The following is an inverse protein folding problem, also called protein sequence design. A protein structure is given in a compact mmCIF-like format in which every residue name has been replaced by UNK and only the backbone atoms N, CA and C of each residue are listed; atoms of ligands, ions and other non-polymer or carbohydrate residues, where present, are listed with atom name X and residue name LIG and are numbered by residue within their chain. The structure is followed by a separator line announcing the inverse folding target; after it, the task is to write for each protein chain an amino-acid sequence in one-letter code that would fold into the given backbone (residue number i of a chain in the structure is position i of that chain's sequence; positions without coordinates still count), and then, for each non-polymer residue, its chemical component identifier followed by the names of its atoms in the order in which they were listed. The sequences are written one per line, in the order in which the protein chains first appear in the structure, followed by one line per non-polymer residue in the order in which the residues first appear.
data_IF_688421000850
#
_entry.id   IF_688421000850
#
_cell.length_a   1.000
_cell.length_b   1.000
_cell.length_c   1.000
_cell.angle_alpha   90.00
_cell.angle_beta   90.00
_cell.angle_gamma   90.00
#
_symmetry.space_group_name_H-M   'P 1'
#
loop_
_entity.id
_entity.type
_entity.pdbx_description
1 polymer ?
#
# COMPACT_ATOMS: atom_id res chain seq x y z
N UNK A 1 -5.22 30.34 67.77
CA UNK A 1 -5.00 31.31 67.57
C UNK A 1 -5.04 31.42 65.77
N UNK A 2 -6.12 32.62 65.19
CA UNK A 2 -6.94 33.51 66.06
C UNK A 2 -7.81 33.47 64.87
N UNK A 3 -9.27 33.75 64.55
CA UNK A 3 -10.40 34.07 63.53
C UNK A 3 -10.52 35.28 64.29
N UNK A 4 -10.79 35.97 64.09
CA UNK A 4 -12.36 36.34 62.52
C UNK A 4 -12.09 37.64 61.88
N UNK A 5 -13.20 38.00 60.74
CA UNK A 5 -14.39 38.85 60.68
C UNK A 5 -15.07 38.77 59.61
N UNK A 6 -16.74 38.24 59.45
CA UNK A 6 -17.96 38.29 58.56
C UNK A 6 -18.72 39.27 58.88
N UNK A 7 -19.13 39.85 57.47
CA UNK A 7 -20.48 40.48 57.75
C UNK A 7 -21.47 40.31 56.49
N UNK A 8 -22.55 39.84 55.89
CA UNK A 8 -23.77 39.74 55.39
C UNK A 8 -24.70 40.87 54.74
N UNK A 9 -24.87 40.56 53.75
CA UNK A 9 -26.27 41.04 54.27
C UNK A 9 -27.55 40.70 52.15
N UNK A 10 -28.25 40.00 52.69
CA UNK A 10 -29.91 39.65 51.86
C UNK A 10 -30.58 40.66 51.73
N UNK A 11 -31.17 41.08 50.92
CA UNK A 11 -32.80 40.38 50.82
C UNK A 11 -33.52 40.50 49.59
N UNK A 12 -33.88 39.90 48.59
CA UNK A 12 -35.42 39.70 48.47
C UNK A 12 -35.91 39.64 47.37
N UNK A 13 -36.91 38.79 46.58
CA UNK A 13 -38.11 38.95 45.90
C UNK A 13 -37.80 39.00 44.28
N UNK A 14 -38.74 38.38 43.58
CA UNK A 14 -40.03 37.35 43.76
C UNK A 14 -40.45 37.00 41.97
N UNK A 15 -41.31 35.93 42.22
CA UNK A 15 -42.23 35.28 40.99
C UNK A 15 -41.65 35.54 39.96
N UNK A 16 -41.72 34.35 39.03
CA UNK A 16 -42.95 33.46 37.88
C UNK A 16 -42.82 32.57 37.50
N UNK A 17 -44.18 31.41 37.41
CA UNK A 17 -43.81 30.06 36.32
C UNK A 17 -44.83 30.68 35.46
N UNK A 18 -44.83 30.44 34.64
CA UNK A 18 -46.14 29.99 33.15
C UNK A 18 -45.35 29.05 32.20
N UNK A 19 -46.33 27.96 32.21
CA UNK A 19 -46.23 26.81 30.97
C UNK A 19 -46.53 27.11 29.43
N UNK A 20 -45.71 26.15 29.18
CA UNK A 20 -45.80 25.20 28.11
C UNK A 20 -46.16 25.88 26.80
N UNK A 21 -46.15 25.19 25.74
CA UNK A 21 -45.22 24.11 25.50
C UNK A 21 -44.40 24.48 23.52
N UNK A 22 -43.96 23.62 23.12
CA UNK A 22 -43.64 23.13 21.40
C UNK A 22 -42.77 22.23 21.08
N UNK A 23 -42.91 20.81 20.65
CA UNK A 23 -43.15 20.47 19.19
C UNK A 23 -41.94 20.35 18.20
N UNK A 24 -41.35 19.12 18.57
CA UNK A 24 -41.03 18.77 17.04
C UNK A 24 -40.24 19.20 15.73
N UNK A 25 -39.18 18.47 15.31
CA UNK A 25 -38.25 18.65 14.21
C UNK A 25 -36.95 18.55 14.47
N UNK A 26 -36.00 18.01 14.45
CA UNK A 26 -34.74 18.23 14.69
C UNK A 26 -34.26 17.58 13.01
N UNK A 27 -34.45 18.47 11.63
CA UNK A 27 -33.83 18.04 10.58
C UNK A 27 -32.48 17.89 10.64
N UNK A 28 -32.04 16.48 9.53
CA UNK A 28 -31.04 16.11 9.43
C UNK A 28 -30.48 16.84 8.20
N UNK A 29 -29.36 17.67 8.65
CA UNK A 29 -28.93 18.56 8.10
C UNK A 29 -28.03 17.68 6.95
N UNK A 30 -27.95 16.85 5.80
CA UNK A 30 -27.30 16.55 4.91
C UNK A 30 -26.44 17.96 4.23
N UNK A 31 -24.81 17.01 5.55
CA UNK A 31 -23.94 17.68 5.08
C UNK A 31 -22.72 16.85 4.14
N UNK A 32 -23.36 17.28 2.85
CA UNK A 32 -22.14 16.85 1.82
C UNK A 32 -20.98 17.82 1.40
N UNK A 33 -20.73 17.39 2.04
CA UNK A 33 -18.64 18.15 2.07
C UNK A 33 -18.28 17.87 0.46
N UNK A 34 -18.50 18.69 0.19
CA UNK A 34 -17.06 18.26 -1.44
C UNK A 34 -15.92 18.27 -0.87
N UNK A 35 -15.25 17.33 -1.28
CA UNK A 35 -13.80 17.65 -1.48
C UNK A 35 -13.15 18.10 -3.19
N UNK A 36 -11.96 18.84 -2.59
CA UNK A 36 -11.45 19.27 -3.56
C UNK A 36 -10.05 19.32 -2.97
N UNK A 37 -9.03 18.07 -3.87
CA UNK A 37 -7.51 18.44 -4.12
C UNK A 37 -7.41 18.52 -5.65
N UNK A 38 -7.27 19.65 -5.73
CA UNK A 38 -7.19 19.75 -7.27
C UNK A 38 -6.20 18.97 -7.89
N UNK A 39 -6.34 17.80 -8.75
CA UNK A 39 -5.37 17.14 -9.28
C UNK A 39 -4.05 17.76 -9.91
N UNK A 40 -2.76 17.71 -10.12
CA UNK A 40 -1.74 18.41 -10.54
C UNK A 40 -2.37 18.33 -11.77
N UNK A 41 -1.74 19.95 -12.56
CA UNK A 41 -2.30 19.89 -13.81
C UNK A 41 -1.76 19.06 -14.96
N UNK A 42 -0.88 18.44 -15.05
CA UNK A 42 -0.46 17.40 -15.59
C UNK A 42 -1.19 15.63 -15.25
N UNK A 43 -2.40 15.85 -14.35
CA UNK A 43 -3.25 14.49 -14.15
C UNK A 43 -4.46 14.93 -14.55
N UNK A 44 -4.88 15.97 -14.83
CA UNK A 44 -6.24 16.23 -14.99
C UNK A 44 -6.94 15.80 -16.38
N UNK A 45 -6.41 15.47 -17.10
CA UNK A 45 -7.03 14.28 -18.45
C UNK A 45 -7.55 13.24 -17.74
N UNK A 46 -6.58 12.45 -16.89
CA UNK A 46 -6.44 10.92 -16.56
C UNK A 46 -7.89 11.09 -15.05
N UNK A 47 -7.54 12.12 -14.25
CA UNK A 47 -8.36 12.57 -12.95
C UNK A 47 -9.91 12.78 -13.78
N UNK A 48 -9.85 13.49 -14.81
CA UNK A 48 -11.27 13.81 -15.24
C UNK A 48 -11.97 12.65 -16.17
N UNK A 49 -12.20 11.06 -15.78
CA UNK A 49 -12.82 10.42 -16.83
C UNK A 49 -13.42 9.54 -16.00
N UNK A 50 -14.66 9.32 -16.03
CA UNK A 50 -15.49 8.44 -15.67
C UNK A 50 -14.81 7.35 -14.71
N UNK A 51 -15.15 6.89 -13.13
CA UNK A 51 -14.75 6.06 -12.49
C UNK A 51 -16.07 4.32 -13.46
N UNK A 52 -17.36 4.33 -13.65
CA UNK A 52 -17.54 3.72 -14.20
C UNK A 52 -16.87 2.93 -15.53
N UNK A 53 -16.34 4.21 -16.37
CA UNK A 53 -15.44 3.18 -17.34
C UNK A 53 -14.63 2.65 -16.87
N UNK A 54 -13.78 2.76 -16.36
CA UNK A 54 -12.53 2.19 -15.35
C UNK A 54 -12.74 0.73 -15.18
N UNK A 55 -14.55 0.62 -13.94
CA UNK A 55 -14.85 -0.50 -13.99
C UNK A 55 -15.22 -1.35 -14.92
N UNK A 56 -15.66 -0.88 -16.23
CA UNK A 56 -15.89 -1.89 -17.18
C UNK A 56 -14.91 -2.01 -18.02
N UNK A 57 -13.65 -1.43 -17.83
CA UNK A 57 -12.65 -2.01 -18.76
C UNK A 57 -12.37 -3.04 -17.57
N UNK A 58 -12.06 -3.16 -16.33
CA UNK A 58 -12.20 -3.91 -15.53
C UNK A 58 -12.86 -5.26 -15.87
N UNK A 59 -13.74 -5.10 -15.67
CA UNK A 59 -14.13 -6.44 -16.23
C UNK A 59 -14.11 -7.02 -17.48
N UNK A 60 -14.09 -6.36 -18.44
CA UNK A 60 -13.49 -6.89 -19.93
C UNK A 60 -12.22 -7.32 -19.95
N UNK A 61 -11.25 -6.55 -18.63
CA UNK A 61 -10.29 -7.61 -18.66
C UNK A 61 -10.00 -8.92 -18.15
N UNK A 62 -10.73 -9.16 -16.67
CA UNK A 62 -11.16 -9.93 -16.38
C UNK A 62 -11.63 -11.28 -17.72
N UNK A 63 -12.29 -11.15 -18.42
CA UNK A 63 -13.18 -11.84 -19.51
C UNK A 63 -12.08 -12.30 -20.78
N UNK A 64 -10.57 -11.58 -20.60
CA UNK A 64 -9.71 -11.82 -21.63
C UNK A 64 -8.71 -13.61 -20.79
N UNK A 65 -9.52 -14.31 -21.88
CA UNK A 65 -8.39 -15.29 -20.86
C UNK A 65 -7.61 -16.25 -22.59
N UNK A 66 -6.82 -16.81 -22.60
CA UNK A 66 -6.18 -17.73 -23.58
C UNK A 66 -5.13 -17.38 -23.98
N UNK A 67 -4.28 -17.67 -25.42
CA UNK A 67 -2.96 -16.70 -25.48
C UNK A 67 -2.80 -15.58 -25.58
N UNK A 68 -2.05 -14.59 -25.16
CA UNK A 68 -1.79 -13.57 -25.07
C UNK A 68 -2.67 -12.64 -24.46
N UNK A 69 -3.16 -13.66 -23.33
CA UNK A 69 -3.81 -12.32 -22.25
C UNK A 69 -3.65 -11.49 -21.88
N UNK A 70 -2.46 -11.69 -21.27
CA UNK A 70 -2.04 -10.70 -20.74
C UNK A 70 -1.62 -8.99 -21.52
N UNK A 71 -1.34 -9.37 -22.88
CA UNK A 71 -1.29 -8.01 -23.64
C UNK A 71 -2.97 -7.82 -23.88
N UNK A 72 -3.93 -8.69 -24.62
CA UNK A 72 -4.83 -8.23 -24.55
C UNK A 72 -5.88 -7.26 -23.20
N UNK A 73 -5.62 -7.78 -22.10
CA UNK A 73 -5.79 -7.21 -20.68
C UNK A 73 -5.09 -5.84 -20.70
N UNK A 74 -3.89 -5.38 -21.14
CA UNK A 74 -3.30 -4.39 -20.92
C UNK A 74 -4.15 -3.50 -22.14
N UNK A 75 -4.27 -3.75 -23.16
CA UNK A 75 -5.10 -3.09 -24.36
C UNK A 75 -6.31 -2.64 -23.68
N UNK A 76 -7.20 -3.28 -23.14
CA UNK A 76 -8.37 -3.15 -22.57
C UNK A 76 -8.15 -1.91 -21.61
N UNK A 77 -7.25 -2.45 -20.48
CA UNK A 77 -7.26 -1.34 -19.29
C UNK A 77 -6.41 -0.12 -20.00
N UNK A 78 -6.07 0.17 -21.06
CA UNK A 78 -4.82 1.33 -21.52
C UNK A 78 -5.27 1.71 -23.23
N UNK A 79 -6.17 1.54 -23.67
CA UNK A 79 -6.47 1.77 -24.73
C UNK A 79 -5.35 2.95 -25.55
N UNK A 80 -5.17 2.78 -26.54
CA UNK A 80 -4.72 4.12 -27.52
C UNK A 80 -5.57 5.21 -27.16
N UNK A 81 -6.69 4.97 -27.38
CA UNK A 81 -7.05 6.63 -27.47
C UNK A 81 -6.80 7.27 -25.64
N UNK A 82 -7.06 6.11 -24.73
CA UNK A 82 -6.66 6.79 -23.51
C UNK A 82 -4.57 7.21 -23.04
N UNK A 83 -4.40 6.17 -23.78
CA UNK A 83 -2.43 6.75 -24.40
C UNK A 83 -2.30 8.03 -24.68
N UNK A 84 -3.39 8.43 -25.74
CA UNK A 84 -3.02 9.43 -26.76
C UNK A 84 -3.29 10.76 -25.50
N UNK A 85 -4.67 10.34 -25.20
CA UNK A 85 -5.51 11.16 -23.91
C UNK A 85 -4.25 11.72 -22.78
N UNK A 86 -3.68 11.11 -22.33
CA UNK A 86 -2.72 10.95 -21.08
C UNK A 86 -1.18 10.89 -21.59
N UNK A 87 0.04 10.20 -22.19
CA UNK A 87 1.18 9.74 -22.01
C UNK A 87 1.57 10.75 -23.42
N UNK A 88 0.64 10.58 -24.81
CA UNK A 88 1.19 11.49 -25.45
C UNK A 88 0.89 13.40 -25.58
N UNK A 89 -0.37 13.78 -24.78
CA UNK A 89 -0.64 15.38 -24.71
C UNK A 89 0.39 15.41 -23.14
N UNK A 90 1.16 14.62 -22.53
CA UNK A 90 2.19 15.07 -21.64
C UNK A 90 1.09 15.23 -20.54
N UNK A 91 0.41 13.95 -20.22
CA UNK A 91 -0.20 14.07 -19.02
C UNK A 91 -0.72 12.53 -18.39
N UNK A 92 0.24 12.83 -17.10
CA UNK A 92 0.52 11.41 -16.33
C UNK A 92 -0.54 10.42 -16.09
N UNK A 93 -0.75 9.62 -16.86
CA UNK A 93 -1.69 8.17 -16.33
C UNK A 93 -1.45 7.42 -15.23
N UNK A 94 -0.73 8.21 -14.13
CA UNK A 94 -0.98 7.84 -12.80
C UNK A 94 -2.17 7.82 -12.09
N UNK A 95 -3.08 8.28 -12.01
CA UNK A 95 -4.44 8.63 -11.55
C UNK A 95 -5.38 6.91 -11.48
N UNK A 96 -5.02 6.45 -13.06
CA UNK A 96 -5.54 5.50 -13.14
C UNK A 96 -4.53 4.13 -13.13
N UNK A 97 -3.41 4.43 -13.31
CA UNK A 97 -2.32 3.04 -13.08
C UNK A 97 -2.37 2.84 -11.64
N UNK A 98 -2.60 3.49 -10.64
CA UNK A 98 -2.50 3.26 -9.13
C UNK A 98 -3.60 2.92 -8.66
N UNK A 99 -4.93 3.29 -9.17
CA UNK A 99 -6.44 2.09 -9.39
C UNK A 99 -5.94 0.59 -9.77
N UNK A 100 -5.10 0.59 -11.08
CA UNK A 100 -5.12 -1.16 -11.35
C UNK A 100 -3.93 -1.50 -10.45
N UNK A 101 -2.84 -1.02 -9.97
CA UNK A 101 -1.87 -1.03 -9.18
C UNK A 101 -1.08 -0.99 -7.76
N UNK A 102 -2.34 -1.44 -7.52
CA UNK A 102 -2.23 -0.43 -5.77
C UNK A 102 -1.52 -1.36 -5.20
N UNK A 103 -1.25 -2.50 -5.31
CA UNK A 103 -0.23 -3.24 -4.68
C UNK A 103 1.41 -2.59 -4.30
N UNK A 104 1.52 -1.74 -5.60
CA UNK A 104 3.07 -0.73 -5.72
C UNK A 104 2.48 0.86 -5.85
N UNK A 105 1.66 1.16 -5.46
CA UNK A 105 1.25 2.66 -5.09
C UNK A 105 1.73 3.10 -3.57
N UNK A 106 3.68 3.43 -3.82
CA UNK A 106 3.92 3.59 -2.40
C UNK A 106 3.52 5.29 -2.15
N UNK A 107 2.93 5.65 -2.95
CA UNK A 107 2.16 7.35 -2.80
C UNK A 107 1.27 7.43 -1.50
N UNK A 108 0.52 6.48 -1.42
CA UNK A 108 -0.50 6.29 -0.58
C UNK A 108 -0.71 5.34 0.52
N UNK A 109 -0.63 5.95 1.87
CA UNK A 109 -0.73 5.32 2.95
C UNK A 109 -0.93 3.38 2.98
N UNK A 110 -1.01 2.68 3.75
CA UNK A 110 -1.78 0.98 3.93
C UNK A 110 -3.11 1.73 4.75
N UNK A 111 -4.15 1.15 4.18
CA UNK A 111 -5.43 1.13 4.63
C UNK A 111 -5.37 0.55 5.76
N UNK A 112 -4.75 -0.49 6.49
CA UNK A 112 -4.81 -1.14 7.18
C UNK A 112 -6.14 -2.10 7.21
N UNK A 113 -6.56 -1.92 6.37
CA UNK A 113 -8.11 -2.23 6.56
C UNK A 113 -8.03 -4.28 5.55
N UNK A 114 -8.65 -4.89 5.93
CA UNK A 114 -8.54 -6.78 5.31
C UNK A 114 -10.03 -6.78 5.52
N UNK A 115 -10.36 -8.19 4.92
CA UNK A 115 -11.50 -8.64 4.51
C UNK A 115 -12.59 -8.74 5.77
N UNK A 116 -12.12 -9.39 6.89
CA UNK A 116 -12.88 -9.53 7.98
C UNK A 116 -13.05 -8.06 8.30
N UNK A 117 -12.16 -6.84 8.84
CA UNK A 117 -12.92 -5.19 8.80
C UNK A 117 -13.89 -4.93 7.84
N UNK A 118 -13.78 -5.09 6.68
CA UNK A 118 -14.40 -5.05 5.88
C UNK A 118 -15.90 -5.50 5.93
N UNK A 119 -15.90 -6.87 6.22
CA UNK A 119 -17.12 -8.03 6.44
C UNK A 119 -17.65 -7.09 7.35
N UNK A 120 -17.10 -6.77 8.63
CA UNK A 120 -17.94 -5.90 9.83
C UNK A 120 -18.47 -4.76 9.44
N UNK A 121 -17.89 -3.90 8.67
CA UNK A 121 -18.14 -2.54 8.59
C UNK A 121 -19.08 -2.46 7.19
N UNK A 122 -18.99 -3.30 6.16
CA UNK A 122 -20.50 -3.73 5.20
C UNK A 122 -21.52 -4.16 6.15
N UNK A 123 -21.37 -5.11 7.26
CA UNK A 123 -22.30 -6.21 8.10
C UNK A 123 -23.44 -4.63 8.95
N UNK A 124 -22.17 -4.19 9.45
CA UNK A 124 -23.24 -2.63 9.72
C UNK A 124 -23.21 -1.94 9.22
N UNK A 125 -23.72 -0.80 8.43
CA UNK A 125 -23.60 -0.73 7.44
C UNK A 125 -25.35 -0.75 6.12
N UNK A 126 -25.10 -2.33 6.00
CA UNK A 126 -26.34 -2.73 5.40
C UNK A 126 -27.52 -3.27 6.46
N UNK A 127 -27.00 -3.29 7.58
CA UNK A 127 -28.03 -3.08 8.59
C UNK A 127 -28.29 -4.61 8.70
N UNK A 128 -27.04 -5.67 8.32
CA UNK A 128 -27.50 -7.19 8.19
C UNK A 128 -27.20 -8.13 9.81
N UNK A 129 -28.29 -9.05 9.84
CA UNK A 129 -28.24 -9.33 11.34
C UNK A 129 -27.25 -10.32 11.35
N UNK A 130 -26.90 -10.79 12.16
CA UNK A 130 -25.67 -11.64 12.61
C UNK A 130 -25.75 -13.13 11.77
N UNK A 131 -26.78 -13.69 12.33
CA UNK A 131 -26.98 -14.61 12.06
C UNK A 131 -28.16 -14.84 10.47
N UNK A 132 -28.15 -13.97 9.76
CA UNK A 132 -28.16 -13.93 8.10
C UNK A 132 -27.80 -14.49 7.30
N UNK A 133 -28.05 -15.47 6.25
CA UNK A 133 -27.13 -15.55 5.22
C UNK A 133 -25.95 -14.80 4.48
N UNK A 134 -26.72 -13.59 3.86
CA UNK A 134 -25.53 -12.30 3.92
C UNK A 134 -24.61 -12.08 4.73
N UNK A 135 -24.90 -12.52 5.94
CA UNK A 135 -23.65 -11.49 6.74
C UNK A 135 -22.55 -13.23 7.09
N UNK A 136 -23.30 -14.47 7.13
CA UNK A 136 -22.57 -15.30 7.24
C UNK A 136 -21.70 -15.69 6.41
N UNK A 137 -21.96 -15.44 4.62
CA UNK A 137 -20.90 -15.71 4.12
C UNK A 137 -20.10 -14.42 3.51
N UNK A 138 -20.42 -13.44 4.42
CA UNK A 138 -19.28 -12.13 4.11
C UNK A 138 -18.26 -12.47 5.34
N UNK A 139 -18.39 -12.96 6.44
CA UNK A 139 -17.77 -13.38 7.46
C UNK A 139 -17.05 -15.11 6.81
N UNK A 140 -17.52 -15.75 6.69
CA UNK A 140 -17.18 -17.15 6.06
C UNK A 140 -16.93 -17.13 4.42
N UNK A 141 -16.38 -16.20 4.17
CA UNK A 141 -15.95 -15.88 2.20
C UNK A 141 -15.02 -16.54 1.78
N UNK A 142 -14.29 -17.74 2.81
CA UNK A 142 -13.17 -18.71 2.53
C UNK A 142 -13.93 -19.85 2.13
N UNK A 143 -15.17 -20.07 3.15
CA UNK A 143 -15.86 -21.63 3.63
C UNK A 143 -16.97 -21.63 2.50
N UNK A 144 -16.87 -21.02 1.45
CA UNK A 144 -18.43 -21.27 0.82
C UNK A 144 -18.50 -22.70 0.19
N UNK A 145 -19.78 -23.16 -0.15
CA UNK A 145 -19.84 -24.64 -0.52
C UNK A 145 -20.38 -24.25 -2.00
N UNK A 146 -20.60 -23.20 -2.24
CA UNK A 146 -20.78 -23.10 -3.91
C UNK A 146 -19.69 -22.78 -4.74
N UNK A 147 -19.18 -23.82 -5.47
CA UNK A 147 -17.65 -23.75 -6.06
C UNK A 147 -17.43 -22.62 -7.30
N UNK A 148 -18.32 -21.35 -7.02
CA UNK A 148 -18.50 -20.18 -8.11
C UNK A 148 -17.16 -19.37 -7.79
N UNK A 149 -17.33 -18.84 -6.30
CA UNK A 149 -17.26 -17.52 -5.92
C UNK A 149 -16.36 -17.57 -4.46
N UNK A 150 -15.85 -18.91 -3.91
CA UNK A 150 -14.76 -19.48 -3.07
C UNK A 150 -13.61 -18.59 -2.99
N UNK A 151 -13.65 -18.03 -1.86
CA UNK A 151 -11.97 -17.72 -1.70
C UNK A 151 -11.85 -16.19 -2.54
N UNK A 152 -12.81 -15.52 -2.81
CA UNK A 152 -12.96 -13.94 -3.51
C UNK A 152 -13.78 -13.37 -2.51
N UNK A 153 -13.11 -12.48 -1.46
CA UNK A 153 -14.17 -11.54 -0.44
C UNK A 153 -15.04 -10.24 -1.69
N UNK A 154 -14.55 -9.70 -2.55
CA UNK A 154 -15.04 -8.66 -3.32
C UNK A 154 -16.15 -9.29 -3.61
N UNK A 155 -16.21 -10.49 -4.63
CA UNK A 155 -17.18 -11.25 -5.51
C UNK A 155 -17.94 -11.45 -4.54
N UNK A 156 -17.78 -11.89 -3.24
CA UNK A 156 -19.24 -12.41 -2.26
C UNK A 156 -19.89 -11.15 -1.88
N UNK A 157 -19.60 -9.84 -1.42
CA UNK A 157 -19.49 -8.69 -1.17
C UNK A 157 -20.52 -7.91 -2.89
N UNK A 158 -20.10 -8.24 -4.15
CA UNK A 158 -20.90 -7.58 -5.25
C UNK A 158 -22.27 -8.81 -5.04
N UNK A 159 -22.46 -9.80 -4.99
CA UNK A 159 -23.54 -10.80 -4.88
C UNK A 159 -24.68 -10.16 -4.03
N UNK A 160 -23.96 -9.66 -2.49
CA UNK A 160 -24.68 -9.69 -1.35
C UNK A 160 -25.40 -8.22 -1.77
N UNK A 161 -24.96 -7.57 -2.37
CA UNK A 161 -25.02 -6.03 -2.83
C UNK A 161 -26.01 -5.93 -3.76
N UNK A 162 -25.73 -6.58 -5.22
CA UNK A 162 -26.72 -7.09 -5.63
C UNK A 162 -28.12 -7.44 -5.99
N UNK A 163 -27.96 -7.87 -4.66
CA UNK A 163 -29.43 -8.74 -4.86
C UNK A 163 -30.70 -7.96 -3.34
N UNK A 164 -30.03 -6.68 -2.83
CA UNK A 164 -30.36 -5.59 -1.95
C UNK A 164 -31.75 -5.12 -2.84
N UNK A 165 -32.71 -4.87 -2.30
CA UNK A 165 -33.92 -3.68 -3.06
C UNK A 165 -33.44 -2.79 -2.79
N UNK A 166 -33.78 -2.04 -3.78
CA UNK A 166 -33.00 -0.30 -4.10
C UNK A 166 -31.33 0.08 -4.49
N UNK A 167 -30.48 -0.81 -4.63
CA UNK A 167 -29.47 -1.42 -5.18
C UNK A 167 -29.49 -0.58 -6.26
N UNK A 168 -28.51 0.59 -6.18
CA UNK A 168 -28.29 1.22 -7.62
C UNK A 168 -27.34 0.83 -8.43
N UNK A 169 -28.27 0.44 -9.40
CA UNK A 169 -28.51 -0.26 -11.31
C UNK A 169 -27.81 0.21 -11.93
N UNK A 170 -27.56 1.99 -11.86
CA UNK A 170 -27.21 2.64 -12.63
C UNK A 170 -25.20 3.09 -12.33
N UNK A 171 -24.58 2.90 -13.22
CA UNK A 171 -23.35 3.78 -12.91
C UNK A 171 -23.12 5.30 -11.81
N UNK A 172 -22.33 5.37 -11.04
CA UNK A 172 -22.22 6.69 -10.43
C UNK A 172 -21.38 7.62 -11.63
N UNK A 173 -21.90 8.82 -11.55
CA UNK A 173 -21.48 9.93 -12.13
C UNK A 173 -19.64 10.67 -11.63
N UNK A 174 -19.31 9.58 -10.62
CA UNK A 174 -17.67 9.96 -9.95
C UNK A 174 -16.59 9.95 -10.88
N UNK A 175 -15.75 10.62 -10.90
CA UNK A 175 -14.57 10.71 -11.70
C UNK A 175 -13.57 9.81 -11.31
N UNK A 176 -12.36 9.26 -11.82
CA UNK A 176 -11.16 8.72 -11.19
C UNK A 176 -10.52 9.57 -9.93
N UNK A 177 -10.23 10.74 -9.97
CA UNK A 177 -10.19 12.19 -9.26
C UNK A 177 -10.87 12.09 -7.95
N UNK A 178 -12.46 11.44 -8.06
CA UNK A 178 -13.24 11.94 -7.04
C UNK A 178 -12.89 10.36 -6.40
N UNK A 179 -12.59 9.26 -7.07
CA UNK A 179 -12.58 8.05 -5.99
C UNK A 179 -10.71 8.02 -5.69
N UNK A 180 -9.71 8.91 -6.45
CA UNK A 180 -8.68 9.14 -5.80
C UNK A 180 -8.94 9.87 -4.57
N UNK A 181 -9.39 10.78 -4.54
CA UNK A 181 -9.05 11.75 -3.53
C UNK A 181 -10.18 11.15 -1.53
N UNK A 182 -11.15 10.17 -2.15
CA UNK A 182 -11.89 9.55 -1.32
C UNK A 182 -11.06 8.16 -0.68
N UNK A 183 -9.98 7.95 -1.64
CA UNK A 183 -9.00 6.58 -0.98
C UNK A 183 -7.89 7.32 0.06
N UNK A 184 -7.43 8.87 -0.57
CA UNK A 184 -6.41 9.34 -0.25
C UNK A 184 -6.75 9.52 1.56
N UNK A 185 -8.47 9.95 1.87
CA UNK A 185 -9.50 10.22 2.96
C UNK A 185 -9.15 9.38 3.68
N UNK A 186 -9.67 7.94 3.16
CA UNK A 186 -9.38 6.95 3.62
C UNK A 186 -8.31 6.23 4.29
N UNK A 187 -7.00 6.72 3.36
CA UNK A 187 -5.83 6.15 4.15
C UNK A 187 -5.20 6.99 5.06
N UNK A 188 -6.05 8.33 5.48
CA UNK A 188 -5.67 8.88 6.59
C UNK A 188 -6.64 9.34 8.01
N UNK A 189 -7.91 8.29 7.49
CA UNK A 189 -8.67 8.38 8.62
C UNK A 189 -8.04 7.59 9.92
N UNK A 190 -8.28 8.37 10.62
CA UNK A 190 -7.99 8.05 12.26
C UNK A 190 -9.36 7.28 13.01
N UNK A 191 -9.25 6.03 13.29
CA UNK A 191 -10.04 5.35 13.76
C UNK A 191 -11.34 4.72 13.27
N UNK A 192 -12.25 4.02 13.73
CA UNK A 192 -13.17 3.28 13.01
C UNK A 192 -14.31 4.17 12.81
N UNK A 193 -14.69 4.98 13.14
CA UNK A 193 -15.91 6.30 13.07
C UNK A 193 -15.47 6.99 11.23
N UNK A 194 -14.86 7.58 11.33
CA UNK A 194 -13.50 7.81 10.16
C UNK A 194 -14.11 7.16 8.80
N UNK A 195 -13.34 6.03 9.31
CA UNK A 195 -13.67 4.85 8.05
C UNK A 195 -15.44 4.39 7.64
N UNK A 196 -16.01 4.39 8.69
CA UNK A 196 -16.99 3.79 8.47
C UNK A 196 -18.20 5.10 7.97
N UNK A 197 -17.74 6.27 8.03
CA UNK A 197 -18.44 7.25 7.05
C UNK A 197 -18.07 7.46 5.67
N UNK A 198 -16.49 7.31 5.56
CA UNK A 198 -16.43 6.93 4.34
C UNK A 198 -16.92 5.74 3.49
N UNK A 199 -16.98 4.69 3.85
CA UNK A 199 -17.95 2.98 3.63
C UNK A 199 -19.36 3.57 3.34
N UNK A 200 -19.98 4.56 4.27
CA UNK A 200 -21.19 4.71 3.98
C UNK A 200 -21.40 5.97 2.93
N UNK A 201 -20.36 6.67 2.29
CA UNK A 201 -20.53 7.69 1.10
C UNK A 201 -19.87 6.54 -0.25
N UNK A 202 -19.32 5.38 0.08
CA UNK A 202 -19.13 4.06 -0.88
C UNK A 202 -20.05 3.43 -1.26
N UNK A 203 -21.02 3.06 -0.21
CA UNK A 203 -22.33 2.32 -0.24
C UNK A 203 -23.38 3.20 -0.98
N UNK A 204 -23.48 4.54 -0.60
CA UNK A 204 -24.28 5.40 -1.02
C UNK A 204 -24.60 6.01 -2.45
N UNK A 205 -23.33 6.59 -2.71
CA UNK A 205 -22.83 6.63 -3.97
C UNK A 205 -22.28 5.47 -5.62
N UNK A 206 -21.97 5.06 -4.49
CA UNK A 206 -21.43 3.73 -5.90
C UNK A 206 -22.25 2.39 -6.07
N UNK A 207 -22.65 1.62 -7.50
CA UNK A 207 -23.27 0.67 -7.38
C UNK A 207 -22.86 -0.73 -6.77
N UNK A 208 -23.09 -1.94 -6.56
CA UNK A 208 -22.49 -3.28 -6.67
C UNK A 208 -21.10 -3.54 -7.38
N UNK A 209 -21.36 -3.33 -8.74
CA UNK A 209 -19.85 -3.47 -9.09
C UNK A 209 -18.73 -2.87 -8.92
N UNK A 210 -18.58 -1.17 -8.71
CA UNK A 210 -17.74 -0.51 -8.50
C UNK A 210 -17.43 -0.63 -7.07
N UNK A 211 -18.51 -0.65 -6.17
CA UNK A 211 -18.17 -1.10 -4.80
C UNK A 211 -17.27 -2.81 -4.27
N UNK A 212 -17.46 -3.35 -5.80
CA UNK A 212 -16.49 -4.58 -6.04
C UNK A 212 -15.35 -4.37 -6.14
N UNK A 213 -14.81 -3.11 -7.05
CA UNK A 213 -13.58 -2.82 -7.68
C UNK A 213 -12.79 -2.02 -6.43
N UNK A 214 -13.31 -0.99 -5.95
CA UNK A 214 -13.41 -0.32 -4.70
C UNK A 214 -12.16 -1.05 -3.90
N UNK A 215 -13.14 -2.49 -3.37
CA UNK A 215 -12.85 -3.11 -2.22
C UNK A 215 -11.48 -3.94 -3.11
N UNK A 216 -11.68 -3.98 -3.91
CA UNK A 216 -10.07 -4.84 -4.39
C UNK A 216 -8.74 -4.01 -4.35
N UNK A 217 -9.38 -2.50 -4.61
CA UNK A 217 -8.67 -1.84 -4.98
C UNK A 217 -8.13 -1.39 -3.40
N UNK A 218 -8.62 -1.11 -2.54
CA UNK A 218 -8.36 -0.99 -0.84
C UNK A 218 -7.43 -2.08 -0.51
N UNK A 219 -8.20 -3.45 -0.56
CA UNK A 219 -7.38 -4.50 -0.35
C UNK A 219 -6.23 -5.31 -0.95
N UNK A 220 -5.85 -4.05 -2.17
CA UNK A 220 -4.60 -4.12 -2.93
C UNK A 220 -4.55 -5.64 -3.77
N UNK A 221 -5.85 -5.83 -3.75
CA UNK A 221 -5.74 -7.81 -4.35
C UNK A 221 -6.70 -7.92 -5.60
N UNK A 222 -6.30 -6.82 -7.05
CA UNK A 222 -6.83 -6.95 -8.06
C UNK A 222 -7.56 -7.87 -8.91
N UNK A 223 -6.90 -9.09 -8.95
CA UNK A 223 -7.39 -10.63 -8.90
C UNK A 223 -7.19 -10.34 -10.95
N UNK A 224 -6.74 -9.44 -11.32
CA UNK A 224 -6.30 -9.33 -13.11
C UNK A 224 -5.18 -9.96 -13.66
N UNK A 225 -4.50 -11.18 -13.12
CA UNK A 225 -3.40 -11.59 -13.59
C UNK A 225 -2.61 -10.89 -14.51
N UNK A 226 -1.97 -9.45 -13.96
CA UNK A 226 -1.57 -8.86 -14.50
C UNK A 226 -0.33 -8.40 -13.78
N UNK A 227 0.89 -8.03 -13.60
CA UNK A 227 1.99 -7.86 -12.77
C UNK A 227 2.25 -6.18 -13.43
N UNK A 228 2.78 -5.10 -12.57
CA UNK A 228 3.19 -3.82 -12.82
C UNK A 228 4.36 -4.20 -14.12
N UNK A 229 5.50 -4.96 -14.04
CA UNK A 229 6.14 -5.19 -15.04
C UNK A 229 5.49 -5.32 -16.09
N UNK A 230 4.67 -6.46 -16.55
CA UNK A 230 4.09 -6.46 -17.62
C UNK A 230 2.78 -5.10 -18.28
N UNK A 231 2.46 -4.19 -17.02
CA UNK A 231 1.17 -2.97 -17.25
C UNK A 231 2.39 -2.05 -17.81
N UNK A 232 3.33 -1.78 -16.84
CA UNK A 232 4.38 -0.79 -17.37
C UNK A 232 4.95 -0.69 -18.84
N UNK A 233 5.45 -1.96 -18.88
CA UNK A 233 6.33 -2.30 -20.33
C UNK A 233 5.00 -2.32 -21.28
N UNK A 234 3.76 -2.60 -21.46
CA UNK A 234 2.84 -2.07 -22.20
C UNK A 234 2.79 -0.39 -22.03
N UNK A 235 3.03 0.25 -21.20
CA UNK A 235 2.17 1.84 -21.78
C UNK A 235 3.94 2.07 -22.01
N UNK A 236 4.67 1.21 -22.28
CA UNK A 236 6.51 2.35 -22.88
C UNK A 236 7.11 0.96 -22.56
N UNK A 237 7.87 0.63 -23.59
CA UNK A 237 9.31 -0.45 -23.45
C UNK A 237 9.95 -0.29 -22.48
N UNK A 238 10.71 0.48 -21.84
CA UNK A 238 11.38 1.02 -21.07
C UNK A 238 10.42 0.93 -19.62
N UNK A 239 9.12 0.99 -19.77
CA UNK A 239 8.49 1.26 -18.35
C UNK A 239 8.95 0.25 -17.31
N UNK A 240 8.86 -0.64 -17.39
CA UNK A 240 9.45 -2.05 -16.04
C UNK A 240 11.14 -1.28 -15.69
N UNK A 241 11.71 -1.68 -16.99
CA UNK A 241 12.81 -0.95 -16.06
C UNK A 241 13.11 0.51 -15.17
N UNK A 242 12.30 1.34 -15.83
CA UNK A 242 12.36 2.51 -15.06
C UNK A 242 11.53 2.17 -13.65
N UNK A 243 10.42 1.42 -13.53
CA UNK A 243 10.19 0.92 -12.02
C UNK A 243 11.47 0.18 -11.47
N UNK A 244 12.04 -0.77 -11.80
CA UNK A 244 12.84 -1.47 -11.39
C UNK A 244 13.87 -0.31 -10.67
N UNK A 245 14.06 1.04 -11.32
CA UNK A 245 15.37 1.31 -10.46
C UNK A 245 14.46 2.45 -9.34
N UNK A 246 13.78 2.75 -9.00
CA UNK A 246 13.06 3.61 -8.13
C UNK A 246 12.01 3.12 -7.47
N UNK A 247 11.16 1.76 -7.92
CA UNK A 247 10.28 1.53 -7.14
C UNK A 247 8.97 2.58 -6.71
N UNK A 248 8.99 3.77 -7.66
CA UNK A 248 7.84 4.72 -7.66
C UNK A 248 6.96 4.79 -8.80
N UNK A 249 5.82 4.49 -8.64
CA UNK A 249 4.97 4.35 -9.35
C UNK A 249 4.32 5.63 -10.03
N UNK A 250 4.42 6.70 -8.86
CA UNK A 250 4.51 8.12 -9.50
C UNK A 250 5.25 8.77 -10.43
N UNK A 251 6.50 8.39 -10.29
CA UNK A 251 7.96 8.88 -10.30
C UNK A 251 8.02 8.61 -11.92
N UNK A 252 7.46 7.30 -12.24
CA UNK A 252 7.85 6.04 -13.37
C UNK A 252 6.32 6.98 -14.50
N UNK A 253 5.33 6.84 -13.54
CA UNK A 253 4.51 7.46 -14.60
C UNK A 253 4.44 9.35 -15.65
N UNK A 254 5.03 9.79 -14.28
CA UNK A 254 5.52 11.33 -14.90
C UNK A 254 6.61 11.16 -16.11
N UNK A 255 7.30 10.07 -16.12
CA UNK A 255 8.60 10.04 -16.74
C UNK A 255 8.37 9.51 -17.57
N UNK A 256 6.97 8.53 -18.14
CA UNK A 256 6.41 8.19 -19.17
C UNK A 256 6.25 9.48 -20.25
N UNK A 257 5.66 10.47 -19.71
CA UNK A 257 4.96 11.95 -20.61
C UNK A 257 6.51 12.32 -20.87
N UNK A 258 7.52 12.00 -20.59
CA UNK A 258 9.06 12.45 -21.56
C UNK A 258 9.55 11.76 -22.29
N UNK A 259 9.91 11.41 -22.93
CA UNK A 259 10.87 10.09 -23.18
C UNK A 259 12.15 10.00 -23.07
N UNK A 260 12.05 11.12 -23.25
CA UNK A 260 13.81 11.68 -23.27
C UNK A 260 14.41 11.94 -21.42
N UNK A 261 14.01 11.84 -20.85
CA UNK A 261 14.00 12.09 -19.08
C UNK A 261 13.53 10.29 -18.93
N UNK A 262 12.92 9.63 -19.19
CA UNK A 262 12.61 8.30 -19.21
C UNK A 262 14.13 7.80 -19.47
N UNK A 263 14.98 7.93 -20.79
CA UNK A 263 15.73 7.28 -20.78
C UNK A 263 16.67 7.77 -19.84
N UNK A 264 17.24 8.70 -19.64
CA UNK A 264 18.36 9.00 -18.18
C UNK A 264 17.78 8.41 -17.37
N UNK A 265 16.79 8.10 -16.80
CA UNK A 265 16.04 7.73 -15.93
C UNK A 265 16.67 6.45 -15.55
N UNK A 266 15.97 5.15 -16.42
CA UNK A 266 16.49 4.12 -16.58
C UNK A 266 17.81 3.53 -15.90
N UNK A 267 18.59 3.88 -16.25
CA UNK A 267 20.76 3.49 -15.88
C UNK A 267 20.47 4.01 -14.50
N UNK A 268 19.95 4.79 -13.82
CA UNK A 268 20.48 5.29 -12.63
C UNK A 268 20.13 5.27 -11.17
N UNK A 269 20.83 3.88 -10.44
CA UNK A 269 20.28 3.99 -8.95
C UNK A 269 21.21 5.09 -8.70
N UNK A 270 20.42 5.49 -7.58
CA UNK A 270 20.31 6.78 -6.70
C UNK A 270 20.23 6.67 -5.15
N UNK A 271 21.43 7.42 -4.65
CA UNK A 271 21.63 7.18 -2.78
C UNK A 271 19.96 7.49 -2.32
N UNK A 272 19.32 6.46 -1.21
CA UNK A 272 18.00 7.07 -0.80
C UNK A 272 16.85 6.90 -1.74
N UNK A 273 16.94 5.85 -2.69
CA UNK A 273 15.96 5.47 -3.51
C UNK A 273 16.02 3.97 -3.80
N UNK A 274 14.87 3.69 -3.14
CA UNK A 274 14.84 2.07 -3.63
C UNK A 274 14.72 2.14 -5.14
N UNK A 275 15.28 0.36 -5.09
CA UNK A 275 15.23 -0.59 -6.24
C UNK A 275 14.64 -1.77 -6.05
N UNK A 276 14.86 -2.76 -7.62
CA UNK A 276 14.13 -3.89 -7.27
C UNK A 276 15.65 -4.35 -7.00
N UNK A 277 16.01 -5.23 -6.13
CA UNK A 277 16.89 -6.33 -6.07
C UNK A 277 16.91 -7.34 -6.96
N UNK A 278 18.33 -7.80 -7.44
CA UNK A 278 18.31 -9.09 -8.47
C UNK A 278 18.01 -9.94 -7.88
N UNK A 279 16.72 -10.84 -8.35
CA UNK A 279 16.41 -12.43 -7.81
C UNK A 279 17.33 -13.22 -8.39
N UNK A 280 17.31 -14.33 -7.65
CA UNK A 280 18.00 -15.93 -8.39
C UNK A 280 16.91 -16.54 -8.84
N UNK A 281 17.14 -17.34 -10.27
CA UNK A 281 16.71 -18.43 -10.94
C UNK A 281 16.94 -19.58 -9.90
N UNK A 282 15.90 -20.31 -9.73
CA UNK A 282 15.98 -22.11 -9.25
C UNK A 282 15.76 -22.77 -9.85
N UNK A 283 17.41 -23.38 -9.57
CA UNK A 283 17.45 -24.52 -10.66
C UNK A 283 17.00 -25.90 -10.21
N UNK A 284 15.80 -26.47 -10.34
CA UNK A 284 15.17 -27.40 -9.70
C UNK A 284 15.42 -29.16 -9.37
N UNK A 285 16.28 -29.50 -10.22
CA UNK A 285 16.29 -30.91 -10.37
C UNK A 285 17.50 -31.16 -10.37
N UNK A 286 18.76 -30.86 -10.55
CA UNK A 286 20.16 -31.30 -10.60
C UNK A 286 20.98 -30.24 -10.83
N UNK A 287 22.18 -30.35 -9.43
CA UNK A 287 23.28 -29.51 -9.56
C UNK A 287 24.13 -29.55 -11.15
N UNK A 288 24.26 -30.78 -11.90
CA UNK A 288 24.64 -30.54 -12.99
C UNK A 288 23.63 -29.81 -14.06
N UNK A 289 23.04 -28.82 -13.69
CA UNK A 289 22.23 -27.74 -14.45
C UNK A 289 22.79 -26.73 -14.33
N UNK A 290 23.60 -26.53 -12.88
CA UNK A 290 24.55 -25.48 -12.92
C UNK A 290 25.56 -24.69 -13.63
N UNK A 291 26.24 -25.94 -14.16
CA UNK A 291 27.13 -25.58 -15.15
C UNK A 291 27.07 -24.88 -16.46
N UNK A 292 25.95 -25.34 -17.53
CA UNK A 292 25.31 -24.96 -18.40
C UNK A 292 24.70 -23.16 -18.21
N UNK A 293 24.03 -23.20 -17.02
CA UNK A 293 22.99 -22.10 -16.42
C UNK A 293 24.35 -20.86 -16.42
N UNK A 294 25.41 -21.61 -15.65
CA UNK A 294 26.29 -20.46 -15.96
C UNK A 294 27.64 -20.15 -17.12
N UNK A 295 27.10 -21.22 -18.40
CA UNK A 295 27.83 -20.85 -19.45
C UNK A 295 29.29 -21.36 -19.58
N UNK A 296 29.18 -22.23 -18.47
CA UNK A 296 30.69 -23.06 -18.13
C UNK A 296 31.67 -22.03 -17.76
N UNK A 297 31.17 -20.83 -17.40
CA UNK A 297 32.09 -20.13 -17.42
C UNK A 297 32.79 -20.17 -15.15
N UNK A 298 33.68 -19.77 -14.86
CA UNK A 298 33.66 -19.38 -12.91
C UNK A 298 32.75 -19.01 -12.52
N UNK A 299 32.26 -19.62 -11.13
CA UNK A 299 31.27 -18.86 -10.49
C UNK A 299 31.86 -18.82 -9.24
N UNK A 300 31.14 -18.32 -8.22
CA UNK A 300 31.30 -18.45 -6.54
C UNK A 300 30.29 -18.86 -5.53
N UNK A 301 30.12 -19.71 -5.03
CA UNK A 301 29.08 -20.53 -4.32
C UNK A 301 28.95 -20.00 -3.01
N UNK A 302 27.48 -18.81 -2.81
CA UNK A 302 27.60 -18.48 -1.02
C UNK A 302 26.76 -19.15 -0.92
N UNK A 303 26.48 -19.32 0.52
CA UNK A 303 25.74 -19.33 1.47
C UNK A 303 24.17 -19.09 1.59
N UNK A 304 23.34 -19.26 0.58
CA UNK A 304 21.65 -18.89 0.93
C UNK A 304 21.30 -18.64 2.47
N UNK A 305 21.34 -17.41 2.93
CA UNK A 305 20.76 -17.65 4.29
C UNK A 305 19.30 -17.29 4.55
N UNK A 306 18.81 -17.24 5.55
CA UNK A 306 17.29 -17.59 5.65
C UNK A 306 17.21 -16.22 6.71
N UNK A 307 17.27 -14.98 5.72
CA UNK A 307 16.84 -13.97 6.71
C UNK A 307 16.15 -13.00 5.95
N UNK A 308 15.56 -11.59 5.93
CA UNK A 308 15.25 -10.34 5.75
C UNK A 308 16.19 -9.70 4.81
N UNK A 309 15.61 -9.72 2.88
CA UNK A 309 16.70 -9.38 2.38
C UNK A 309 16.78 -7.75 2.14
N UNK A 310 17.47 -6.95 2.41
CA UNK A 310 17.96 -5.75 3.27
C UNK A 310 18.68 -4.54 1.89
N UNK A 311 18.34 -3.76 1.36
CA UNK A 311 19.23 -2.98 1.26
C UNK A 311 19.53 -1.62 1.65
N UNK A 312 21.20 -1.19 1.98
CA UNK A 312 21.23 -0.14 3.31
C UNK A 312 21.92 0.57 2.10
N UNK A 313 21.37 1.86 2.13
CA UNK A 313 21.79 2.97 1.66
C UNK A 313 22.52 4.25 3.13
N UNK A 314 23.63 4.27 2.57
CA UNK A 314 24.41 5.20 3.44
C UNK A 314 24.61 6.44 2.77
N UNK A 315 24.70 7.70 2.92
CA UNK A 315 25.14 8.90 2.96
C UNK A 315 25.32 9.73 4.10
N UNK A 316 27.05 10.19 4.44
CA UNK A 316 27.56 10.47 4.89
C UNK A 316 26.88 9.69 6.87
N UNK A 317 26.15 10.71 7.63
CA UNK A 317 25.77 9.94 8.54
C UNK A 317 24.12 9.37 8.46
N UNK A 318 23.74 9.63 7.45
CA UNK A 318 22.11 9.00 7.26
C UNK A 318 22.19 7.51 6.39
N UNK A 319 22.01 7.04 7.58
CA UNK A 319 21.55 4.98 7.05
C UNK A 319 20.03 5.17 7.02
N UNK A 320 19.46 4.91 5.60
CA UNK A 320 18.45 4.15 5.60
C UNK A 320 18.14 2.65 5.16
N UNK A 321 17.26 2.23 5.83
CA UNK A 321 17.41 0.62 5.36
C UNK A 321 15.92 0.23 4.34
N UNK A 322 16.15 -0.74 3.04
CA UNK A 322 14.86 -0.81 2.16
C UNK A 322 14.90 -2.28 2.08
N UNK A 323 13.59 -2.74 2.41
CA UNK A 323 13.33 -3.98 2.31
C UNK A 323 13.10 -4.49 0.56
N UNK A 324 13.14 -5.98 0.49
CA UNK A 324 13.15 -6.23 -1.22
C UNK A 324 12.26 -5.64 -1.58
N UNK A 325 11.01 -5.49 -1.24
CA UNK A 325 9.69 -4.61 -1.70
C UNK A 325 9.78 -3.27 -1.99
N UNK A 326 10.88 -2.82 -1.43
CA UNK A 326 11.42 -0.82 -1.16
C UNK A 326 10.49 -0.39 -0.28
N UNK A 327 10.05 -1.31 0.76
CA UNK A 327 9.64 -0.44 2.05
C UNK A 327 10.92 -0.36 2.81
N UNK A 328 10.69 1.07 3.76
CA UNK A 328 11.49 1.56 4.00
C UNK A 328 11.35 1.34 5.62
N UNK A 329 12.73 0.50 6.30
CA UNK A 329 12.58 -0.08 7.62
C UNK A 329 13.60 0.26 8.64
N UNK A 330 13.86 1.81 8.00
CA UNK A 330 15.05 2.96 8.77
C UNK A 330 14.50 2.77 10.32
N UNK A 331 13.51 2.80 10.91
CA UNK A 331 13.07 3.15 11.93
C UNK A 331 12.45 1.95 12.89
N UNK A 332 12.82 0.65 12.08
CA UNK A 332 12.69 -0.67 12.79
C UNK A 332 14.06 -1.02 12.94
N UNK A 333 15.08 -0.91 11.83
CA UNK A 333 16.35 -1.56 12.22
C UNK A 333 17.66 -0.69 12.38
N UNK A 334 17.52 0.93 11.98
CA UNK A 334 18.01 2.12 12.56
C UNK A 334 18.82 1.89 13.95
N UNK A 335 17.57 2.32 14.83
CA UNK A 335 18.53 2.28 16.32
C UNK A 335 19.51 1.16 16.86
N UNK A 336 19.48 0.13 15.95
CA UNK A 336 20.39 -1.06 16.41
C UNK A 336 21.54 -0.87 15.21
N UNK A 337 21.19 -0.82 14.34
CA UNK A 337 22.29 -1.19 13.54
C UNK A 337 22.66 0.11 12.54
N UNK A 338 22.32 1.61 12.61
CA UNK A 338 23.01 2.65 12.18
C UNK A 338 24.40 2.63 12.23
N UNK A 339 24.60 2.42 14.09
CA UNK A 339 25.99 2.85 14.45
C UNK A 339 26.77 1.48 14.23
N UNK A 340 26.45 0.10 13.95
CA UNK A 340 27.34 -0.99 13.17
C UNK A 340 27.47 -0.45 11.90
N UNK A 341 26.90 0.31 11.36
CA UNK A 341 26.74 0.71 9.80
C UNK A 341 27.76 1.57 9.69
N UNK A 342 27.90 3.12 10.27
CA UNK A 342 29.01 3.89 9.92
C UNK A 342 30.51 3.54 10.39
N UNK A 343 30.48 2.73 11.77
CA UNK A 343 31.83 1.89 12.31
C UNK A 343 32.17 0.90 11.41
N UNK A 344 31.37 0.20 10.70
CA UNK A 344 31.83 -0.67 9.63
C UNK A 344 32.56 -0.21 8.17
N UNK A 345 31.54 0.63 7.99
CA UNK A 345 31.73 1.10 6.38
C UNK A 345 32.64 2.32 6.12
N UNK A 346 33.36 2.57 5.71
CA UNK A 346 34.23 3.71 5.54
C UNK A 346 34.29 4.39 3.98
N UNK A 347 33.24 4.37 4.03
CA UNK A 347 32.92 5.21 2.31
C UNK A 347 32.07 6.09 2.97
N UNK A 348 31.73 7.26 2.61
CA UNK A 348 31.18 8.18 2.67
C UNK A 348 29.51 8.24 2.04
N UNK A 349 29.44 7.68 0.51
CA UNK A 349 28.13 7.38 -0.25
C UNK A 349 28.16 5.55 -0.25
N UNK A 350 27.21 4.94 0.06
CA UNK A 350 27.46 3.76 0.09
C UNK A 350 25.88 2.86 -0.55
N UNK A 351 25.57 2.24 -1.15
CA UNK A 351 24.39 1.06 -1.42
C UNK A 351 24.82 -0.14 -1.22
N UNK A 352 24.94 -0.85 -0.65
CA UNK A 352 24.97 -2.43 0.17
C UNK A 352 23.83 -3.68 -0.27
N UNK A 353 23.92 -4.52 -0.90
CA UNK A 353 22.85 -5.60 -0.40
C UNK A 353 23.38 -6.88 -0.21
N UNK A 354 22.23 -7.26 0.96
CA UNK A 354 22.54 -7.91 2.11
C UNK A 354 21.20 -8.50 2.76
N UNK A 355 21.51 -9.22 3.60
CA UNK A 355 20.63 -10.13 4.20
C UNK A 355 20.70 -10.22 5.99
N UNK A 356 19.60 -9.06 6.31
CA UNK A 356 19.64 -8.88 7.39
C UNK A 356 19.04 -10.65 8.15
N UNK A 357 19.76 -10.63 9.33
CA UNK A 357 19.78 -12.22 10.22
C UNK A 357 19.85 -11.86 11.77
N UNK A 358 19.28 -12.94 12.48
CA UNK A 358 19.57 -12.59 13.54
C UNK A 358 20.25 -14.11 14.46
N UNK A 359 21.38 -13.79 15.31
CA UNK A 359 21.85 -14.69 16.32
C UNK A 359 21.55 -14.84 17.48
N UNK A 360 20.81 -16.15 18.29
CA UNK A 360 20.87 -16.13 19.41
C UNK A 360 21.93 -16.63 19.93
N UNK A 361 22.63 -16.27 20.78
CA UNK A 361 23.97 -16.37 21.53
C UNK A 361 23.98 -17.54 22.86
N UNK A 362 22.62 -17.49 23.53
CA UNK A 362 22.44 -18.78 24.02
C UNK A 362 22.12 -20.29 23.33
N UNK A 363 21.83 -20.08 22.51
CA UNK A 363 21.46 -21.36 21.79
C UNK A 363 22.73 -21.67 20.39
N UNK A 364 22.99 -20.72 20.07
CA UNK A 364 24.33 -20.55 19.62
C UNK A 364 24.08 -21.00 18.28
N UNK A 365 23.06 -20.35 17.90
CA UNK A 365 22.34 -20.65 16.51
C UNK A 365 21.67 -19.36 15.68
N UNK A 366 21.35 -19.62 14.26
CA UNK A 366 20.75 -18.79 13.61
C UNK A 366 19.39 -18.88 13.73
N UNK A 367 18.33 -17.39 14.36
CA UNK A 367 17.53 -17.41 14.26
C UNK A 367 16.26 -17.87 13.44
N UNK A 368 15.52 -18.15 13.70
CA UNK A 368 14.43 -18.75 12.08
C UNK A 368 14.12 -17.35 11.52
N UNK A 369 13.65 -17.17 10.25
CA UNK A 369 13.08 -16.32 9.37
C UNK A 369 12.04 -15.58 9.96
N UNK A 370 11.61 -14.42 9.92
CA UNK A 370 10.06 -13.64 10.59
C UNK A 370 10.28 -13.13 12.31
N UNK A 371 11.66 -13.81 13.07
CA UNK A 371 11.83 -13.02 14.01
C UNK A 371 12.62 -11.68 14.27
N UNK A 372 13.58 -11.15 13.18
CA UNK A 372 14.55 -10.02 13.16
C UNK A 372 13.99 -9.00 14.06
N UNK A 373 12.28 -8.68 13.24
CA UNK A 373 12.14 -7.38 13.75
C UNK A 373 11.82 -7.23 15.19
N UNK A 374 11.66 -8.54 15.89
CA UNK A 374 11.15 -8.99 17.88
C UNK A 374 12.48 -8.94 18.02
N UNK A 375 14.00 -9.05 17.49
CA UNK A 375 15.31 -9.22 17.99
C UNK A 375 15.14 -7.42 18.32
N UNK A 376 15.69 -7.08 17.34
CA UNK A 376 15.51 -5.39 16.97
C UNK A 376 15.08 -4.86 17.90
N UNK A 377 13.64 -4.99 18.10
CA UNK A 377 12.87 -4.15 19.24
C UNK A 377 13.45 -4.56 20.64
N UNK A 378 13.87 -5.69 21.31
CA UNK A 378 14.37 -6.24 22.52
C UNK A 378 15.70 -5.74 22.50
N UNK A 379 16.65 -5.96 21.67
CA UNK A 379 17.91 -4.86 21.60
C UNK A 379 17.41 -3.37 22.02
N UNK A 380 16.94 -2.91 21.05
CA UNK A 380 16.51 -1.54 20.85
C UNK A 380 16.08 -1.21 22.77
N UNK A 381 15.44 -2.05 23.03
CA UNK A 381 15.06 -1.58 24.50
C UNK A 381 16.46 -2.20 25.34
N UNK A 382 16.75 -2.89 25.45
CA UNK A 382 18.03 -3.20 25.96
C UNK A 382 19.05 -2.42 26.05
N UNK A 383 19.67 -1.45 24.94
CA UNK A 383 20.25 0.04 24.69
C UNK A 383 19.33 0.54 25.06
N UNK A 384 18.39 1.17 25.42
CA UNK A 384 17.48 2.63 25.68
C UNK A 384 17.04 2.41 26.82
N UNK A 385 16.42 0.95 27.75
CA UNK A 385 15.76 1.00 29.31
C UNK A 385 16.75 0.33 29.89
N UNK A 386 17.91 -0.03 29.93
CA UNK A 386 18.57 -0.75 30.44
C UNK A 386 18.07 -1.93 31.21
N UNK A 387 17.42 -2.82 29.83
CA UNK A 387 17.12 -4.04 30.07
C UNK A 387 17.93 -5.13 30.63
N UNK A 388 17.55 -6.27 30.75
CA UNK A 388 18.13 -7.20 30.19
C UNK A 388 17.92 -7.93 28.84
N UNK A 389 19.41 -8.43 28.35
CA UNK A 389 19.88 -8.82 27.16
C UNK A 389 19.05 -10.21 26.99
N UNK A 390 18.53 -10.06 26.00
CA UNK A 390 17.48 -11.20 25.11
C UNK A 390 18.74 -12.36 24.77
N UNK A 391 20.02 -12.10 24.94
CA UNK A 391 21.10 -12.79 24.20
C UNK A 391 20.59 -12.74 22.80
N UNK A 392 20.08 -12.49 22.08
CA UNK A 392 19.75 -12.09 20.41
C UNK A 392 20.29 -10.99 19.98
N UNK A 393 20.56 -11.26 18.28
CA UNK A 393 21.85 -9.73 18.06
C UNK A 393 21.41 -10.09 16.48
N UNK A 394 20.73 -8.92 16.07
CA UNK A 394 20.97 -8.21 14.68
C UNK A 394 22.20 -8.74 14.06
N UNK A 395 22.34 -8.70 12.77
CA UNK A 395 23.89 -8.70 11.60
C UNK A 395 23.14 -8.45 10.67
N UNK A 396 24.37 -8.03 9.81
CA UNK A 396 23.74 -7.62 8.43
C UNK A 396 24.83 -8.23 7.76
N UNK A 397 24.73 -8.87 6.81
CA UNK A 397 25.61 -9.66 5.69
C UNK A 397 25.27 -9.12 4.66
N UNK A 398 26.59 -8.50 4.12
CA UNK A 398 26.65 -7.87 2.31
C UNK A 398 27.16 -8.94 1.92
N UNK A 399 26.51 -8.79 0.33
CA UNK A 399 26.81 -10.07 -0.59
C UNK A 399 26.98 -8.94 -1.69
N UNK A 400 26.62 -7.87 -1.87
CA UNK A 400 26.72 -6.77 -2.81
C UNK A 400 27.02 -5.62 -2.53
N UNK A 401 28.07 -4.69 -3.30
CA UNK A 401 27.64 -3.11 -3.26
C UNK A 401 27.65 -2.54 -4.67
N UNK A 402 26.74 -1.81 -4.75
CA UNK A 402 25.84 -0.83 -5.89
C UNK A 402 26.17 0.48 -6.07
N UNK A 403 26.44 0.78 -4.67
CA UNK A 403 27.49 2.35 -4.89
C UNK A 403 28.38 2.25 -3.75
N UNK A 404 29.68 2.81 -4.16
CA UNK A 404 30.76 3.30 -3.67
C UNK A 404 31.24 4.36 -3.95
N UNK A 405 30.89 5.57 -3.04
CA UNK A 405 31.59 6.28 -3.13
C UNK A 405 33.10 6.87 -2.52
N UNK A 406 33.52 8.36 -2.65
CA UNK A 406 34.64 8.38 -2.20
C UNK A 406 34.95 8.01 -0.50
N UNK A 407 36.41 7.62 0.03
CA UNK A 407 36.55 7.35 1.65
C UNK A 407 36.33 8.50 2.29
N UNK A 408 35.19 8.36 3.67
CA UNK A 408 34.95 9.34 4.58
C UNK A 408 35.72 10.15 4.76
N UNK A 409 35.69 11.62 4.79
CA UNK A 409 36.54 12.61 5.24
C UNK A 409 36.38 12.70 7.22
N UNK A 410 38.17 11.79 7.29
CA UNK A 410 38.27 11.89 8.78
C UNK A 410 38.33 13.14 9.66
#
# INVERSE_FOLDING_TARGET
RSVPSASESMPGGDAAREDTPVAGGSAVAEASAALPSAAPENETAASALPFADLVQNLERALDCKGKNSHEKKCRVLFSPALAEATIVKKQSPFPIVRLVLPDVDNSRANYNIKQQTLATVYGKLLGLNKESDAMKRLQNWRKQTTSVVVGNFANVLHDVLSKREGAATKPCDKTIGYVNALLDELSQAQGQEQQERIFSTMLTEFNALEQKWLVRIIIKDMKLGVGHGGVLKFLHDKGEQAFNTCCDLRKVCEALCYPDQLSTFVNKISLHSPFTPMLSHGVKRHLGQVLPAMGQNPFVMDIKLDGERMLCHKQGDVVRFFTRRANEYTASYGPVMKDVILRTVNLDNAILDGEMCSYDHVQRKLVPFGSNRTVADEEKKAATEGGESSGRQLFYIVFDILLAGGPRAT
#
